data_IF_817306505255
#
_entry.id   IF_817306505255
#
_cell.length_a   1.000
_cell.length_b   1.000
_cell.length_c   1.000
_cell.angle_alpha   90.00
_cell.angle_beta   90.00
_cell.angle_gamma   90.00
#
_symmetry.space_group_name_H-M   'P 1'
#
loop_
_entity.id
_entity.type
_entity.pdbx_description
1 polymer ?
#
# COMPACT_ATOMS: atom_id res chain seq x y z
N UNK A 1 8.35 9.92 10.58
CA UNK A 1 7.14 8.36 10.10
C UNK A 1 6.00 9.02 9.39
N UNK A 2 5.28 8.47 8.52
CA UNK A 2 4.15 8.80 7.52
C UNK A 2 3.23 8.59 8.22
N UNK A 3 3.51 7.36 9.77
CA UNK A 3 2.06 7.24 10.29
C UNK A 3 1.00 6.07 9.47
N UNK A 4 1.45 5.77 8.00
CA UNK A 4 0.80 4.95 8.38
C UNK A 4 0.79 3.04 8.47
N UNK A 5 -0.09 2.88 8.62
CA UNK A 5 -0.20 1.35 9.31
C UNK A 5 0.13 0.15 8.08
N UNK A 6 -0.02 0.63 7.15
CA UNK A 6 0.10 -0.78 6.16
C UNK A 6 0.70 0.44 5.03
N UNK A 7 1.32 -0.54 4.20
CA UNK A 7 2.19 -0.17 2.69
C UNK A 7 0.54 -0.02 1.84
N UNK A 8 0.87 1.58 1.83
CA UNK A 8 -0.80 1.66 0.40
C UNK A 8 -0.49 2.26 -1.21
N UNK A 9 -0.92 2.14 -1.81
CA UNK A 9 -0.30 3.14 -3.24
C UNK A 9 -2.21 3.47 -3.62
N UNK A 10 -2.03 4.14 -4.52
CA UNK A 10 -3.78 4.76 -5.45
C UNK A 10 -3.33 4.25 -6.99
N UNK A 11 -1.83 3.54 -7.06
CA UNK A 11 -1.66 3.13 -8.62
C UNK A 11 -1.56 1.72 -8.94
N UNK A 12 -2.87 1.06 -9.62
CA UNK A 12 -2.62 -0.38 -9.85
C UNK A 12 -0.97 -0.40 -10.55
N UNK A 13 -0.51 0.18 -11.38
CA UNK A 13 0.40 -0.13 -12.33
C UNK A 13 1.45 -0.37 -11.69
N UNK A 14 1.43 0.37 -9.84
CA UNK A 14 2.69 -0.05 -9.52
C UNK A 14 2.74 -1.63 -8.76
N UNK A 15 1.37 -2.15 -8.43
CA UNK A 15 1.64 -3.23 -8.39
C UNK A 15 2.05 -4.53 -9.33
N UNK A 16 2.84 -5.57 -8.90
CA UNK A 16 2.74 -6.94 -9.78
C UNK A 16 1.77 -8.18 -9.13
N UNK A 17 1.07 -8.99 -9.86
CA UNK A 17 0.44 -9.87 -9.58
C UNK A 17 -1.16 -9.42 -8.81
N UNK A 18 -1.55 -8.10 -9.14
CA UNK A 18 -2.79 -7.60 -8.45
C UNK A 18 -3.93 -8.63 -8.24
N UNK A 19 -4.72 -9.10 -6.88
CA UNK A 19 -5.66 -9.99 -6.88
C UNK A 19 -6.35 -8.70 -5.66
N UNK A 20 -7.62 -8.99 -5.80
CA UNK A 20 -8.49 -8.70 -5.58
C UNK A 20 -8.53 -8.78 -3.80
N UNK A 21 -9.10 -6.94 -3.00
CA UNK A 21 -9.03 -7.42 -1.38
C UNK A 21 -10.69 -8.16 -1.55
N UNK A 22 -10.39 -8.87 -0.13
CA UNK A 22 -11.51 -9.62 -0.21
C UNK A 22 -12.18 -9.09 1.28
N UNK A 23 -11.10 -8.74 2.31
CA UNK A 23 -11.62 -8.19 3.63
C UNK A 23 -12.84 -6.78 3.30
N UNK A 24 -13.44 -6.09 4.66
CA UNK A 24 -14.15 -5.33 4.86
C UNK A 24 -13.82 -3.78 5.43
N UNK A 25 -12.10 -3.88 5.52
CA UNK A 25 -11.65 -3.22 5.80
C UNK A 25 -11.60 -2.10 5.00
N UNK A 26 -10.93 -0.50 5.79
CA UNK A 26 -11.40 0.35 4.80
C UNK A 26 -9.75 1.61 5.46
N UNK A 27 -9.51 2.28 4.70
CA UNK A 27 -8.92 3.25 5.12
C UNK A 27 -9.20 4.51 5.94
N UNK A 28 -8.76 4.60 6.77
CA UNK A 28 -9.30 6.10 7.49
C UNK A 28 -8.49 6.94 7.32
N UNK A 29 -8.69 8.16 7.31
CA UNK A 29 -7.44 9.15 6.67
C UNK A 29 -7.79 10.34 8.32
N UNK A 30 -6.60 10.94 8.31
CA UNK A 30 -6.40 12.01 9.62
C UNK A 30 -7.84 13.26 9.60
N UNK A 31 -8.83 12.94 8.65
CA UNK A 31 -10.17 14.02 8.14
C UNK A 31 -11.30 13.19 8.65
N UNK A 32 -10.75 11.95 9.02
CA UNK A 32 -12.31 11.11 9.26
C UNK A 32 -12.72 10.15 7.99
N UNK A 33 -12.46 10.40 7.14
CA UNK A 33 -12.57 9.89 5.95
C UNK A 33 -12.30 8.80 5.55
N UNK A 34 -13.10 7.63 5.05
CA UNK A 34 -12.68 6.47 4.93
C UNK A 34 -12.90 5.93 2.98
N UNK A 35 -11.42 5.74 2.98
CA UNK A 35 -11.34 4.97 1.22
C UNK A 35 -11.15 3.74 1.44
N UNK A 36 -11.87 3.19 0.07
CA UNK A 36 -11.98 1.47 -0.37
C UNK A 36 -10.79 0.99 -0.41
N UNK A 37 -10.18 -0.04 0.09
CA UNK A 37 -9.38 -1.21 -0.35
C UNK A 37 -9.83 -2.13 -2.04
N UNK A 38 -9.36 -1.74 -2.78
CA UNK A 38 -9.74 -2.60 -3.97
C UNK A 38 -9.03 -3.71 -4.51
N UNK A 39 -7.72 -3.76 -3.54
CA UNK A 39 -6.97 -5.10 -4.05
C UNK A 39 -5.64 -5.19 -3.01
N UNK A 40 -5.02 -5.86 -2.89
CA UNK A 40 -3.86 -6.19 -2.40
C UNK A 40 -2.67 -6.81 -3.15
N UNK A 41 -1.39 -6.83 -3.16
CA UNK A 41 -0.34 -7.07 -3.62
C UNK A 41 0.99 -6.49 -3.12
N UNK A 42 2.48 -7.28 -3.89
CA UNK A 42 3.08 -6.95 -3.87
C UNK A 42 4.18 -5.59 -4.77
N UNK A 43 4.71 -4.67 -4.58
CA UNK A 43 5.20 -4.22 -5.69
C UNK A 43 7.26 -3.89 -5.36
N UNK A 44 8.23 -3.71 -6.07
CA UNK A 44 9.57 -3.73 -5.99
C UNK A 44 9.73 -2.33 -5.73
N UNK A 45 10.56 -2.27 -4.78
CA UNK A 45 11.49 -1.16 -3.95
C UNK A 45 12.98 -1.15 -4.99
N UNK A 46 12.97 -0.43 -5.90
CA UNK A 46 14.42 -0.28 -6.50
C UNK A 46 15.41 0.41 -5.75
N UNK A 47 16.42 -0.24 -5.29
CA UNK A 47 17.07 0.08 -4.56
C UNK A 47 18.45 -0.25 -5.56
N UNK A 48 19.93 0.29 -5.14
CA UNK A 48 20.91 0.14 -6.10
C UNK A 48 21.50 -1.21 -6.73
N UNK A 49 21.56 -1.91 -5.56
CA UNK A 49 22.00 -3.13 -6.14
C UNK A 49 21.03 -4.33 -5.79
N UNK A 50 19.68 -3.88 -5.24
CA UNK A 50 18.56 -5.13 -4.71
C UNK A 50 17.68 -4.34 -4.95
N UNK A 51 16.64 -5.39 -5.66
CA UNK A 51 15.26 -4.96 -5.79
C UNK A 51 14.23 -6.23 -4.70
N UNK A 52 14.06 -5.95 -3.82
CA UNK A 52 13.39 -6.59 -2.76
C UNK A 52 11.89 -6.57 -2.77
N UNK A 53 11.12 -7.01 -2.92
CA UNK A 53 9.69 -6.99 -3.02
C UNK A 53 9.24 -6.65 -1.88
N UNK A 54 8.38 -5.39 -1.79
CA UNK A 54 7.42 -4.89 -0.68
C UNK A 54 6.19 -5.89 -0.61
N UNK A 55 5.94 -6.59 0.25
CA UNK A 55 4.50 -7.51 0.15
C UNK A 55 3.18 -6.38 1.09
N UNK A 56 2.10 -6.82 0.83
CA UNK A 56 0.60 -6.64 1.96
C UNK A 56 0.73 -5.25 1.59
N UNK A 57 1.01 -4.86 0.46
CA UNK A 57 0.69 -3.29 -0.26
C UNK A 57 -0.88 -3.14 -1.09
N UNK A 58 -1.38 -2.30 -0.22
CA UNK A 58 -2.82 -2.20 -0.36
C UNK A 58 -3.43 -1.34 -1.68
N UNK A 59 -4.02 -1.38 -2.29
CA UNK A 59 -4.19 -0.64 -3.76
C UNK A 59 -5.31 -0.22 -3.11
N UNK A 60 -5.53 2.05 -2.92
CA UNK A 60 -6.68 2.42 -2.58
C UNK A 60 -6.47 3.50 -3.36
N UNK A 61 -7.34 3.39 -4.54
CA UNK A 61 -7.36 4.35 -5.93
C UNK A 61 -7.27 5.65 -5.91
N UNK A 62 -8.11 6.07 -4.33
CA UNK A 62 -8.35 7.53 -3.91
C UNK A 62 -7.30 8.18 -3.65
N UNK A 63 -6.02 7.73 -3.16
CA UNK A 63 -4.48 7.98 -2.75
C UNK A 63 -3.94 8.94 -4.00
N UNK A 64 -3.46 10.14 -3.44
CA UNK A 64 -2.88 10.69 -4.17
C UNK A 64 -1.06 10.38 -4.21
N UNK A 65 -0.66 10.04 -3.15
CA UNK A 65 0.71 9.60 -2.48
C UNK A 65 0.81 7.97 -1.99
N UNK A 66 2.03 7.62 -2.55
CA UNK A 66 2.33 6.04 -2.03
C UNK A 66 2.23 6.52 -0.45
N UNK A 67 2.04 5.61 0.34
CA UNK A 67 2.41 5.60 1.94
C UNK A 67 3.35 4.30 2.20
N UNK A 68 4.40 4.22 2.69
CA UNK A 68 4.81 3.45 3.13
C UNK A 68 5.22 3.22 4.93
N UNK A 69 4.26 2.01 5.59
CA UNK A 69 4.42 2.07 6.83
C UNK A 69 6.12 1.83 6.93
N UNK A 70 6.05 2.52 8.23
CA UNK A 70 7.88 2.18 8.61
C UNK A 70 7.72 1.29 9.70
N UNK A 71 6.97 0.90 10.24
CA UNK A 71 6.71 -0.36 11.23
C UNK A 71 6.71 -1.76 10.68
N UNK A 72 6.04 -1.86 9.28
CA UNK A 72 6.41 -2.72 8.39
C UNK A 72 7.39 -3.01 7.50
N UNK A 73 8.07 -2.32 7.41
CA UNK A 73 9.34 -2.13 6.46
C UNK A 73 10.00 -2.29 7.48
N UNK A 74 10.74 -2.23 8.66
CA UNK A 74 11.79 -2.31 9.48
C UNK A 74 11.61 -3.46 10.39
N UNK A 75 10.80 -4.51 10.32
CA UNK A 75 10.50 -5.91 11.44
C UNK A 75 11.81 -6.61 10.48
#
# INVERSE_FOLDING_TARGET
>A
DTGASNHMTGKSSMLNNIQKYLGTDFVLIGDGSSLPILGTRYFFIKQRNITPPLHDVLLVPSLTKNLLSISQLTK
#
